data_IF_322563707768
#
_entry.id   IF_322563707768
#
_cell.length_a   1.000
_cell.length_b   1.000
_cell.length_c   1.000
_cell.angle_alpha   90.00
_cell.angle_beta   90.00
_cell.angle_gamma   90.00
#
_symmetry.space_group_name_H-M   'P 1'
#
loop_
_entity.id
_entity.type
_entity.pdbx_description
1 polymer ?
#
# COMPACT_ATOMS: atom_id res chain seq x y z
N UNK A 1 -26.89 25.25 -11.54
CA UNK A 1 -26.13 25.33 -10.34
C UNK A 1 -25.66 23.66 -10.61
N UNK A 2 -24.92 22.87 -10.81
CA UNK A 2 -24.89 21.37 -10.51
C UNK A 2 -23.38 21.00 -10.27
N UNK A 3 -22.34 21.92 -9.84
CA UNK A 3 -21.14 21.74 -10.49
C UNK A 3 -20.36 21.27 -8.75
N UNK A 4 -21.33 21.13 -7.83
CA UNK A 4 -20.80 21.18 -6.10
C UNK A 4 -21.16 19.47 -5.56
N UNK A 5 -21.81 18.55 -6.29
CA UNK A 5 -21.67 17.54 -5.81
C UNK A 5 -20.52 16.79 -6.29
N UNK A 6 -20.10 16.62 -7.34
CA UNK A 6 -19.54 15.48 -8.48
C UNK A 6 -17.69 16.10 -7.43
N UNK A 7 -17.41 17.19 -6.45
CA UNK A 7 -16.20 17.23 -5.97
C UNK A 7 -16.18 16.32 -4.98
N UNK A 8 -17.09 16.37 -4.46
CA UNK A 8 -17.42 15.44 -2.50
C UNK A 8 -17.11 14.35 -2.92
N UNK A 9 -16.86 13.34 -3.89
CA UNK A 9 -17.26 11.89 -4.31
C UNK A 9 -15.21 11.19 -4.13
N UNK A 10 -14.50 12.45 -4.10
CA UNK A 10 -12.87 12.35 -4.44
C UNK A 10 -11.92 12.11 -3.31
N UNK A 11 -12.50 12.94 -2.17
CA UNK A 11 -11.19 13.59 -1.68
C UNK A 11 -10.97 12.59 -0.50
N UNK A 12 -12.27 11.48 0.27
CA UNK A 12 -11.67 10.62 1.25
C UNK A 12 -12.18 9.45 0.91
N UNK A 13 -11.45 8.53 -0.11
CA UNK A 13 -11.80 7.24 -1.00
C UNK A 13 -10.66 6.52 -0.02
N UNK A 14 -11.16 6.36 1.35
CA UNK A 14 -9.61 5.39 1.93
C UNK A 14 -9.08 4.09 1.00
N UNK A 15 -9.31 3.92 0.29
CA UNK A 15 -9.44 2.61 -0.87
C UNK A 15 -7.92 3.00 -1.63
N UNK A 16 -8.07 4.38 -2.24
CA UNK A 16 -6.85 5.17 -2.71
C UNK A 16 -5.88 5.33 -2.09
N UNK A 17 -5.90 5.12 -0.84
CA UNK A 17 -4.38 5.38 0.13
C UNK A 17 -4.05 4.02 0.29
N UNK A 18 -4.85 3.12 0.67
CA UNK A 18 -4.87 1.45 0.51
C UNK A 18 -4.13 1.08 -0.76
N UNK A 19 -4.41 1.81 -2.06
CA UNK A 19 -3.69 1.39 -3.25
C UNK A 19 -2.39 1.94 -3.07
N UNK A 20 -2.22 3.26 -3.13
CA UNK A 20 -1.25 4.37 -3.05
C UNK A 20 -0.24 3.19 -2.07
N UNK A 21 -0.35 2.90 -1.14
CA UNK A 21 0.42 1.86 0.07
C UNK A 21 0.87 0.68 -0.68
N UNK A 22 -0.23 0.03 -1.00
CA UNK A 22 0.54 -1.25 -2.02
C UNK A 22 1.64 -0.86 -2.98
N UNK A 23 0.86 0.32 -3.92
CA UNK A 23 1.84 0.54 -4.97
C UNK A 23 3.58 1.17 -4.29
N UNK A 24 3.57 1.96 -3.46
CA UNK A 24 4.83 2.04 -3.04
C UNK A 24 5.63 0.87 -2.52
N UNK A 25 4.71 -0.49 -1.41
CA UNK A 25 5.40 -1.34 -0.95
C UNK A 25 5.96 -1.97 -2.43
N UNK A 26 5.48 -2.26 -3.58
CA UNK A 26 6.33 -3.14 -4.76
C UNK A 26 7.35 -2.04 -5.14
N UNK A 27 7.25 -0.98 -5.36
CA UNK A 27 8.13 0.15 -5.56
C UNK A 27 9.62 -0.50 -4.79
N UNK A 28 9.32 -0.58 -3.28
CA UNK A 28 10.39 -0.83 -2.40
C UNK A 28 10.72 -2.26 -2.71
N UNK A 29 10.08 -3.04 -2.68
CA UNK A 29 10.23 -4.80 -3.16
C UNK A 29 11.78 -4.92 -4.42
N UNK A 30 10.92 -3.87 -4.91
CA UNK A 30 11.78 -3.94 -6.55
C UNK A 30 13.19 -3.61 -6.39
N UNK A 31 13.26 -2.87 -5.43
CA UNK A 31 14.79 -2.16 -4.81
C UNK A 31 15.34 -2.63 -3.58
N UNK A 32 14.76 -4.13 -3.32
CA UNK A 32 15.27 -4.84 -2.24
C UNK A 32 14.82 -4.94 -0.61
N UNK A 33 14.29 -3.59 -0.78
CA UNK A 33 13.90 -2.91 0.36
C UNK A 33 12.45 -3.36 0.87
N UNK A 34 12.36 -4.47 1.55
CA UNK A 34 11.91 -5.50 1.99
C UNK A 34 11.04 -4.67 2.91
N UNK A 35 11.82 -4.45 4.25
CA UNK A 35 11.60 -4.07 5.85
C UNK A 35 10.58 -2.37 5.69
N UNK A 36 10.93 -2.15 4.71
CA UNK A 36 10.23 -0.74 4.54
C UNK A 36 8.80 -1.22 3.49
N UNK A 37 8.79 -1.70 2.64
CA UNK A 37 7.55 -2.77 1.99
C UNK A 37 6.74 -2.92 2.50
N UNK A 38 7.08 -3.80 3.89
CA UNK A 38 6.32 -4.38 4.99
C UNK A 38 5.74 -3.42 5.54
N UNK A 39 6.06 -2.07 6.01
CA UNK A 39 5.21 -1.08 6.41
C UNK A 39 4.15 -0.38 5.51
N UNK A 40 4.37 -0.29 3.99
CA UNK A 40 3.79 0.24 3.44
C UNK A 40 2.88 -0.94 3.32
N UNK A 41 3.05 -2.14 3.30
CA UNK A 41 1.88 -3.02 2.73
C UNK A 41 0.71 -3.28 4.27
N UNK A 42 1.63 -3.09 5.28
CA UNK A 42 0.53 -2.98 6.56
C UNK A 42 -0.49 -1.92 6.88
N UNK A 43 0.11 -0.67 6.14
CA UNK A 43 -0.84 0.54 6.13
C UNK A 43 -2.19 0.57 5.18
N UNK A 44 -1.22 -0.41 4.12
CA UNK A 44 -2.73 -0.43 3.12
C UNK A 44 -3.81 -1.47 3.61
N UNK A 45 -3.27 -2.59 4.42
CA UNK A 45 -4.19 -3.49 5.13
C UNK A 45 -4.71 -3.00 6.40
N UNK A 46 -3.90 -1.48 6.71
CA UNK A 46 -5.20 -1.05 8.08
C UNK A 46 -6.45 -0.63 7.52
N UNK A 47 -6.37 0.35 6.33
CA UNK A 47 -7.26 0.76 5.98
C UNK A 47 -8.21 0.05 4.53
N UNK A 48 -7.62 -0.60 4.09
CA UNK A 48 -8.69 -1.74 3.30
C UNK A 48 -8.45 -3.14 3.65
N UNK A 49 -8.45 -3.52 4.49
CA UNK A 49 -8.02 -5.39 5.33
C UNK A 49 -8.04 -6.25 4.10
N UNK A 50 -9.17 -6.13 3.55
CA UNK A 50 -10.02 -6.75 2.02
C UNK A 50 -8.70 -6.63 0.87
N UNK A 51 -8.01 -5.73 0.79
CA UNK A 51 -6.81 -5.53 0.02
C UNK A 51 -5.88 -6.65 -0.54
N UNK A 52 -6.13 -7.94 -1.11
CA UNK A 52 -5.77 -8.91 -1.61
C UNK A 52 -4.06 -8.54 -2.01
N UNK A 53 -3.67 -7.33 -3.04
CA UNK A 53 -2.60 -6.48 -3.35
C UNK A 53 -1.80 -6.64 -2.33
N UNK A 54 -1.97 -6.11 -1.16
CA UNK A 54 -1.35 -5.56 0.06
C UNK A 54 -1.02 -7.07 0.59
N UNK A 55 -1.84 -8.04 0.57
CA UNK A 55 -1.38 -9.55 1.55
C UNK A 55 -0.67 -10.13 0.55
N UNK A 56 -0.58 -9.89 -0.84
CA UNK A 56 0.23 -10.48 -1.70
C UNK A 56 1.98 -9.92 -1.60
N UNK A 57 1.68 -8.29 -1.24
CA UNK A 57 2.82 -7.75 -1.39
C UNK A 57 3.57 -8.01 -0.02
N UNK A 58 2.99 -8.64 1.50
CA UNK A 58 3.58 -8.31 2.07
C UNK A 58 4.47 -9.83 2.07
N UNK A 59 3.47 -10.79 1.65
CA UNK A 59 3.75 -11.94 1.72
C UNK A 59 5.15 -11.94 0.95
N UNK A 60 5.08 -11.24 -0.43
CA UNK A 60 6.63 -11.46 -1.23
C UNK A 60 7.56 -10.82 -0.15
N UNK A 61 7.44 -9.43 0.49
CA UNK A 61 8.19 -8.66 1.63
C UNK A 61 8.75 -9.92 2.72
N UNK A 62 8.05 -10.58 3.15
CA UNK A 62 8.47 -11.65 4.41
C UNK A 62 9.26 -12.49 3.79
N UNK A 63 9.20 -13.19 2.53
CA UNK A 63 9.98 -13.96 1.70
C UNK A 63 11.49 -13.61 1.11
N UNK A 64 11.30 -12.13 1.48
CA UNK A 64 12.90 -11.99 0.54
C UNK A 64 13.85 -11.90 1.73
N UNK A 65 14.84 -12.30 1.87
CA UNK A 65 15.62 -12.24 3.28
C UNK A 65 15.74 -10.93 3.38
N UNK A 66 15.85 -10.37 4.88
CA UNK A 66 16.43 -9.11 5.45
C UNK A 66 17.53 -9.03 5.24
N UNK A 67 17.94 -8.44 4.20
CA UNK A 67 19.02 -7.36 4.13
C UNK A 67 19.19 -6.39 4.40
N UNK A 68 19.20 -5.82 5.46
CA UNK A 68 19.02 -4.48 5.91
C UNK A 68 20.22 -4.63 7.34
N UNK A 69 20.54 -5.79 7.42
CA UNK A 69 21.50 -5.47 9.00
C UNK A 69 22.63 -5.17 8.85
N UNK A 70 22.61 -3.49 9.07
CA UNK A 70 23.79 -3.07 9.22
C UNK A 70 23.83 -2.72 10.69
#
# INVERSE_FOLDING_TARGET
AHFREALSIEVDNPTIYAIAHTNWGAALIAQSRAAEAIQHYREALRIDPGLAAAYNGLLQALELPRVGGQ
#
